data_IF_804755911326
#
_entry.id   IF_804755911326
#
_cell.length_a   1.000
_cell.length_b   1.000
_cell.length_c   1.000
_cell.angle_alpha   90.00
_cell.angle_beta   90.00
_cell.angle_gamma   90.00
#
_symmetry.space_group_name_H-M   'P 1'
#
loop_
_entity.id
_entity.type
_entity.pdbx_description
1 polymer ?
#
# COMPACT_ATOMS: atom_id res chain seq x y z
N UNK A 1 10.84 -9.46 1.12
CA UNK A 1 11.24 -8.16 0.68
C UNK A 1 10.39 -6.63 1.16
N UNK A 2 11.19 -5.86 1.41
CA UNK A 2 10.66 -4.32 1.69
C UNK A 2 10.52 -3.72 0.38
N UNK A 3 9.05 -3.08 0.69
CA UNK A 3 8.30 -2.53 -1.20
C UNK A 3 7.91 -1.19 -0.42
N UNK A 4 8.15 -0.11 -1.30
CA UNK A 4 7.54 1.03 -1.19
C UNK A 4 6.55 1.37 -2.28
N UNK A 5 5.71 0.93 -1.60
CA UNK A 5 4.14 1.72 -2.65
C UNK A 5 3.82 2.90 -2.76
N UNK A 6 4.20 3.70 -3.89
CA UNK A 6 3.47 5.24 -4.25
C UNK A 6 1.81 5.81 -4.25
N UNK A 7 1.58 6.04 -3.28
CA UNK A 7 0.28 5.61 -3.48
C UNK A 7 -0.54 6.95 -3.62
N UNK A 8 -1.46 7.14 -4.68
CA UNK A 8 -2.58 8.49 -4.43
C UNK A 8 -3.89 8.07 -4.26
N UNK A 9 -4.35 9.43 -3.69
CA UNK A 9 -6.10 9.33 -3.38
C UNK A 9 -6.46 9.19 -1.86
N UNK A 10 -5.15 8.90 -1.15
CA UNK A 10 -5.30 8.71 0.37
C UNK A 10 -5.43 9.94 0.84
N UNK A 11 -6.63 10.60 1.43
CA UNK A 11 -6.67 11.87 1.89
C UNK A 11 -7.24 11.79 3.37
N UNK A 12 -7.34 10.79 4.05
CA UNK A 12 -7.59 11.10 5.50
C UNK A 12 -6.92 9.72 6.02
N UNK A 13 -7.40 9.70 7.64
CA UNK A 13 -6.55 8.09 8.15
C UNK A 13 -7.46 6.83 7.69
N UNK A 14 -8.46 6.98 7.32
CA UNK A 14 -9.33 5.70 7.13
C UNK A 14 -8.20 5.48 5.84
N UNK A 15 -8.19 6.26 4.99
CA UNK A 15 -7.88 5.98 3.53
C UNK A 15 -6.41 4.90 4.06
N UNK A 16 -5.82 5.45 4.68
CA UNK A 16 -4.45 4.54 5.35
C UNK A 16 -4.65 3.42 6.11
N UNK A 17 -5.91 2.85 6.93
CA UNK A 17 -6.45 2.08 7.76
C UNK A 17 -6.63 1.22 6.38
N UNK A 18 -7.69 1.42 5.53
CA UNK A 18 -7.97 0.57 4.24
C UNK A 18 -6.69 -0.40 3.44
N UNK A 19 -5.59 1.13 3.25
CA UNK A 19 -4.34 0.45 2.81
C UNK A 19 -3.74 -0.45 3.57
N UNK A 20 -3.44 -0.13 4.66
CA UNK A 20 -3.00 -1.28 5.85
C UNK A 20 -3.57 -2.28 6.04
N UNK A 21 -4.30 -2.59 6.13
CA UNK A 21 -5.72 -3.26 6.31
C UNK A 21 -5.64 -4.43 5.06
N UNK A 22 -5.66 -4.19 3.56
CA UNK A 22 -5.27 -4.38 2.73
C UNK A 22 -4.08 -5.27 2.55
N UNK A 23 -3.16 -4.83 2.73
CA UNK A 23 -1.31 -5.39 2.68
C UNK A 23 -1.71 -7.02 3.90
N UNK A 24 -2.29 -6.31 4.89
CA UNK A 24 -2.15 -7.60 6.34
C UNK A 24 -3.01 -8.47 5.78
N UNK A 25 -4.35 -8.11 4.64
CA UNK A 25 -5.14 -9.09 4.24
C UNK A 25 -3.91 -10.32 3.81
N UNK A 26 -3.00 -9.74 2.87
CA UNK A 26 -2.11 -10.61 1.79
C UNK A 26 -0.76 -11.19 2.80
N UNK A 27 -0.81 -10.76 3.89
CA UNK A 27 0.31 -11.34 4.85
C UNK A 27 1.67 -10.66 4.94
N UNK A 28 1.52 -9.65 4.38
CA UNK A 28 2.81 -8.22 4.83
C UNK A 28 3.02 -8.54 6.08
N UNK A 29 3.82 -8.27 6.20
CA UNK A 29 4.69 -7.91 7.68
C UNK A 29 5.30 -6.15 7.43
N UNK A 30 5.76 -5.53 8.79
CA UNK A 30 6.25 -4.44 8.81
C UNK A 30 5.99 -3.54 8.18
N UNK A 31 4.44 -3.61 8.15
CA UNK A 31 3.89 -2.27 7.20
C UNK A 31 3.79 -1.03 8.19
N UNK A 32 3.86 0.10 7.07
CA UNK A 32 3.79 1.69 7.73
C UNK A 32 3.93 2.34 6.21
N UNK A 33 2.53 2.82 6.51
CA UNK A 33 1.82 3.69 5.59
C UNK A 33 1.95 5.37 6.32
N UNK A 34 2.38 6.08 5.35
CA UNK A 34 2.14 7.43 5.56
C UNK A 34 0.99 8.18 4.69
N UNK A 35 0.36 8.40 5.50
CA UNK A 35 -0.53 9.83 4.66
C UNK A 35 -0.27 11.14 4.17
N UNK A 36 1.12 11.48 4.82
CA UNK A 36 1.68 12.90 4.80
C UNK A 36 2.67 12.66 3.76
N UNK A 37 3.51 11.23 3.89
CA UNK A 37 4.38 11.42 2.45
C UNK A 37 3.48 10.21 1.56
N UNK A 38 2.20 10.09 1.67
CA UNK A 38 1.37 9.52 0.38
C UNK A 38 2.31 8.01 -0.17
N UNK A 39 2.66 7.34 0.86
CA UNK A 39 3.30 5.99 0.72
C UNK A 39 2.62 4.99 1.22
N UNK A 40 3.19 3.64 1.39
CA UNK A 40 3.23 2.53 2.12
C UNK A 40 4.49 1.54 1.87
N UNK A 41 4.84 1.08 3.08
CA UNK A 41 6.45 0.31 3.11
C UNK A 41 5.56 -0.92 3.94
N UNK A 42 6.27 -1.90 3.07
CA UNK A 42 5.70 -3.45 3.79
C UNK A 42 6.59 -4.51 3.60
N UNK A 43 6.99 -5.72 3.90
CA UNK A 43 7.86 -6.85 3.72
C UNK A 43 6.54 -7.60 2.78
N UNK A 44 6.96 -8.16 1.57
CA UNK A 44 6.56 -9.36 0.96
C UNK A 44 6.61 -9.76 -0.04
N UNK A 45 6.35 -11.25 -0.23
CA UNK A 45 6.79 -11.35 -1.42
C UNK A 45 5.78 -11.33 -2.71
N UNK A 46 4.81 -10.76 -2.40
CA UNK A 46 3.72 -10.16 -3.92
C UNK A 46 4.77 -9.17 -4.65
N UNK A 47 4.11 -9.61 -6.04
CA UNK A 47 4.56 -8.96 -7.52
C UNK A 47 4.25 -7.44 -7.29
N UNK A 48 5.25 -6.50 -7.64
CA UNK A 48 4.23 -5.15 -7.73
C UNK A 48 3.29 -5.08 -8.60
N UNK A 49 3.25 -5.79 -9.15
CA UNK A 49 1.44 -6.04 -10.05
C UNK A 49 0.53 -6.47 -9.21
N UNK A 50 0.58 -7.78 -8.40
CA UNK A 50 0.16 -7.79 -6.85
C UNK A 50 -0.72 -6.83 -6.44
N UNK A 51 0.69 -6.07 -6.04
CA UNK A 51 0.44 -4.89 -4.88
C UNK A 51 -0.09 -3.89 -5.79
N UNK A 52 0.17 -3.50 -6.84
CA UNK A 52 -0.62 -2.51 -7.36
C UNK A 52 -2.36 -2.83 -7.92
N UNK A 53 -2.64 -3.85 -8.01
CA UNK A 53 -4.08 -4.38 -7.90
C UNK A 53 -4.59 -4.26 -7.24
N UNK A 54 -3.80 -4.74 -5.63
CA UNK A 54 -4.61 -4.61 -4.50
C UNK A 54 -5.30 -3.38 -4.20
N UNK A 55 -3.95 -2.20 -4.51
CA UNK A 55 -4.37 -0.98 -4.01
C UNK A 55 -5.11 -0.33 -4.65
N UNK A 56 -5.29 -0.59 -5.79
CA UNK A 56 -6.40 0.19 -6.50
C UNK A 56 -7.70 -0.12 -7.03
N UNK A 57 -7.27 -1.71 -6.64
CA UNK A 57 -9.30 -2.34 -6.22
C UNK A 57 -9.38 -1.29 -4.66
N UNK A 58 -8.96 -1.05 -3.94
CA UNK A 58 -9.63 -0.22 -2.79
C UNK A 58 -9.36 1.06 -3.03
N UNK A 59 -9.55 1.71 -4.48
CA UNK A 59 -10.05 3.08 -5.07
C UNK A 59 -8.76 3.74 -4.69
N UNK A 60 -7.68 3.30 -4.77
CA UNK A 60 -6.35 4.17 -4.96
C UNK A 60 -5.15 4.46 -5.78
N UNK A 61 -5.08 4.80 -6.38
CA UNK A 61 -3.96 4.94 -7.72
C UNK A 61 -2.38 4.60 -7.11
N UNK A 62 -1.84 3.77 -7.95
CA UNK A 62 -0.40 3.69 -7.64
C UNK A 62 0.48 4.40 -8.24
N UNK A 63 1.56 4.87 -7.96
CA UNK A 63 2.31 5.79 -9.20
C UNK A 63 3.50 5.16 -9.54
N UNK A 64 3.99 4.20 -8.56
CA UNK A 64 5.04 3.70 -8.50
C UNK A 64 5.18 2.58 -7.20
N UNK A 65 6.05 1.61 -7.23
CA UNK A 65 6.73 0.87 -6.58
C UNK A 65 8.10 0.63 -6.54
N UNK A 66 9.08 0.47 -5.60
CA UNK A 66 10.26 0.82 -5.27
C UNK A 66 10.56 -0.76 -4.40
#
# INVERSE_FOLDING_TARGET
>A
MAKKIMIEGMMCEHCVAHVREALEGIGASNIDVSLEGKYAVCDTDKTNDELKALIEDEGYDVTDIQ
#
